data_IF_692343246507
#
_entry.id   IF_692343246507
#
_cell.length_a   1.000
_cell.length_b   1.000
_cell.length_c   1.000
_cell.angle_alpha   90.00
_cell.angle_beta   90.00
_cell.angle_gamma   90.00
#
_symmetry.space_group_name_H-M   'P 1'
#
loop_
_entity.id
_entity.type
_entity.pdbx_description
1 polymer ?
#
# COMPACT_ATOMS: atom_id res chain seq x y z
N UNK A 1 -6.81 -20.83 -62.98
CA UNK A 1 -7.11 -20.52 -61.24
C UNK A 1 -6.41 -19.27 -60.77
N UNK A 2 -6.36 -17.80 -60.81
CA UNK A 2 -5.58 -17.05 -60.54
C UNK A 2 -6.10 -16.71 -59.24
N UNK A 3 -5.22 -16.56 -58.07
CA UNK A 3 -5.14 -16.23 -56.85
C UNK A 3 -4.82 -14.78 -56.94
N UNK A 4 -5.73 -13.76 -56.50
CA UNK A 4 -5.90 -12.56 -56.55
C UNK A 4 -4.63 -12.41 -54.89
N UNK A 5 -3.45 -12.00 -55.23
CA UNK A 5 -2.83 -11.51 -54.15
C UNK A 5 -3.43 -10.35 -53.65
N UNK A 6 -4.26 -9.71 -52.42
CA UNK A 6 -4.24 -8.66 -52.05
C UNK A 6 -3.18 -8.04 -51.27
N UNK A 7 -2.43 -6.83 -52.04
CA UNK A 7 -1.48 -6.09 -51.38
C UNK A 7 -2.25 -4.89 -50.24
N UNK A 8 -1.59 -4.91 -48.69
CA UNK A 8 -1.63 -3.70 -48.42
C UNK A 8 -1.22 -2.95 -48.86
N UNK A 9 -1.73 -1.39 -49.27
CA UNK A 9 -1.01 -0.20 -49.49
C UNK A 9 -0.52 0.60 -48.20
N UNK A 10 0.46 1.22 -48.37
CA UNK A 10 1.52 1.70 -47.72
C UNK A 10 0.56 2.64 -46.76
N UNK A 11 -0.48 3.60 -47.41
CA UNK A 11 -1.52 4.59 -46.99
C UNK A 11 -2.07 3.99 -46.04
N UNK A 12 -2.56 2.68 -45.76
CA UNK A 12 -3.11 1.62 -45.03
C UNK A 12 -2.48 1.54 -44.21
N UNK A 13 -1.22 1.11 -43.79
CA UNK A 13 -0.39 0.88 -43.03
C UNK A 13 0.02 2.03 -41.81
N UNK A 14 0.39 3.28 -42.41
CA UNK A 14 0.59 4.54 -42.20
C UNK A 14 -0.80 5.07 -41.15
N UNK A 15 -1.99 5.04 -41.59
CA UNK A 15 -2.94 5.50 -40.87
C UNK A 15 -3.15 4.72 -39.77
N UNK A 16 -3.03 3.04 -39.84
CA UNK A 16 -3.26 1.98 -38.67
C UNK A 16 -2.34 2.67 -37.66
N UNK A 17 -1.42 2.70 -37.77
CA UNK A 17 -0.01 3.11 -37.01
C UNK A 17 -0.38 4.49 -36.13
N UNK A 18 -0.97 5.24 -36.95
CA UNK A 18 -1.10 6.56 -36.32
C UNK A 18 -2.27 6.83 -35.39
N UNK A 19 -3.27 6.37 -36.02
CA UNK A 19 -4.63 5.30 -34.52
C UNK A 19 -3.67 4.58 -33.43
N UNK A 20 -2.92 4.03 -33.46
CA UNK A 20 -2.68 3.04 -32.47
C UNK A 20 -2.06 3.63 -31.70
N UNK A 21 -0.86 5.29 -32.31
CA UNK A 21 -0.29 5.71 -31.70
C UNK A 21 -1.18 6.85 -30.66
N UNK A 22 -2.27 6.92 -31.61
CA UNK A 22 -2.94 8.30 -30.14
C UNK A 22 -4.31 7.49 -29.31
N UNK A 23 -4.66 5.98 -29.38
CA UNK A 23 -4.93 5.38 -28.49
C UNK A 23 -4.28 4.63 -27.64
N UNK A 24 -2.69 4.64 -27.38
CA UNK A 24 -1.76 4.39 -27.19
C UNK A 24 -1.33 5.21 -25.53
N UNK A 25 -1.29 6.86 -26.03
CA UNK A 25 -0.83 7.56 -25.45
C UNK A 25 -2.48 8.11 -24.23
N UNK A 26 -3.52 7.54 -24.93
CA UNK A 26 -4.66 7.88 -23.41
C UNK A 26 -4.67 6.74 -22.74
N UNK A 27 -4.28 5.73 -22.98
CA UNK A 27 -4.28 4.05 -22.01
C UNK A 27 -3.41 4.24 -21.16
N UNK A 28 -1.76 5.23 -21.56
CA UNK A 28 -0.91 4.73 -20.93
C UNK A 28 -1.59 5.74 -19.43
N UNK A 29 -1.96 6.91 -20.04
CA UNK A 29 -2.05 8.20 -18.89
C UNK A 29 -2.86 7.26 -18.10
N UNK A 30 -4.14 6.59 -18.22
CA UNK A 30 -5.36 6.26 -17.45
C UNK A 30 -4.66 4.92 -16.59
N UNK A 31 -3.55 4.36 -17.27
CA UNK A 31 -3.01 3.49 -16.69
C UNK A 31 -2.05 3.40 -15.44
N UNK A 32 -1.17 4.95 -15.38
CA UNK A 32 -0.34 5.47 -14.17
C UNK A 32 -1.74 5.47 -13.09
N UNK A 33 -2.59 6.35 -13.41
CA UNK A 33 -3.52 6.91 -12.35
C UNK A 33 -3.96 5.31 -11.59
N UNK A 34 -4.56 4.43 -12.35
CA UNK A 34 -4.90 2.98 -12.22
C UNK A 34 -4.06 1.86 -11.18
N UNK A 35 -2.74 2.57 -11.62
CA UNK A 35 -1.57 1.80 -11.04
C UNK A 35 -1.82 2.31 -9.76
N UNK A 36 -1.59 3.87 -9.21
CA UNK A 36 -1.40 4.75 -8.07
C UNK A 36 -2.72 3.75 -7.21
N UNK A 37 -3.98 3.97 -7.66
CA UNK A 37 -5.11 3.40 -6.33
C UNK A 37 -4.83 2.06 -6.33
N UNK A 38 -4.49 1.55 -6.82
CA UNK A 38 -3.80 0.05 -6.43
C UNK A 38 -3.25 -0.70 -5.60
N UNK A 39 -1.78 0.38 -5.66
CA UNK A 39 -1.19 0.48 -4.62
C UNK A 39 -1.45 0.86 -3.32
N UNK A 40 -2.32 1.86 -3.44
CA UNK A 40 -2.90 2.51 -2.44
C UNK A 40 -3.97 1.36 -1.99
N UNK A 41 -4.98 0.55 -2.43
CA UNK A 41 -5.67 0.14 -1.84
C UNK A 41 -4.31 -1.06 -1.33
N UNK A 42 -3.68 -1.43 -1.81
CA UNK A 42 -2.54 -2.70 -1.46
C UNK A 42 -2.26 -2.35 0.33
N UNK A 43 -1.50 -0.53 0.50
CA UNK A 43 -1.73 -0.80 1.46
C UNK A 43 -2.53 -0.51 2.58
N UNK A 44 -3.76 -0.05 2.15
CA UNK A 44 -4.93 0.13 2.93
C UNK A 44 -5.40 -1.93 3.18
N UNK A 45 -5.09 -2.57 2.53
CA UNK A 45 -5.70 -4.30 2.79
C UNK A 45 -4.62 -4.38 3.70
N UNK A 46 -3.24 -4.03 3.35
CA UNK A 46 -2.03 -5.00 4.34
C UNK A 46 -2.76 -4.17 5.48
N UNK A 47 -2.32 -2.60 6.16
CA UNK A 47 -2.63 -2.23 7.04
C UNK A 47 -3.96 -3.06 7.84
N UNK A 48 -4.86 -2.69 7.44
CA UNK A 48 -6.07 -3.41 7.98
C UNK A 48 -6.29 -4.24 8.50
N UNK A 49 -5.42 -5.72 7.79
CA UNK A 49 -4.85 -6.80 8.39
C UNK A 49 -4.09 -7.10 9.99
N UNK A 50 -3.72 -6.05 10.12
CA UNK A 50 -2.77 -5.65 10.99
C UNK A 50 -3.50 -5.87 12.46
N UNK A 51 -4.93 -5.32 12.29
CA UNK A 51 -5.72 -5.57 13.63
C UNK A 51 -5.81 -6.93 14.01
N UNK A 52 -6.42 -7.85 13.22
CA UNK A 52 -6.64 -9.04 13.75
C UNK A 52 -5.14 -9.79 14.26
N UNK A 53 -4.22 -9.44 13.39
CA UNK A 53 -3.18 -9.82 14.14
C UNK A 53 -2.56 -9.30 15.41
N UNK A 54 -2.74 -8.03 15.54
CA UNK A 54 -2.27 -7.64 16.54
C UNK A 54 -3.53 -8.38 17.79
N UNK A 55 -4.65 -8.19 17.96
CA UNK A 55 -5.65 -8.91 18.84
C UNK A 55 -5.14 -10.11 19.37
N UNK A 56 -4.63 -11.34 18.42
CA UNK A 56 -3.90 -12.45 18.43
C UNK A 56 -2.97 -12.19 19.51
N UNK A 57 -2.28 -11.39 19.10
CA UNK A 57 -0.93 -11.00 20.02
C UNK A 57 -1.38 -10.82 21.41
N UNK A 58 -2.47 -9.88 21.46
CA UNK A 58 -2.44 -9.46 22.96
C UNK A 58 -3.53 -10.46 23.85
N UNK A 59 -4.49 -11.28 23.06
CA UNK A 59 -4.52 -12.26 23.72
C UNK A 59 -3.98 -13.33 24.20
N UNK A 60 -2.27 -13.47 23.21
CA UNK A 60 -1.06 -14.45 23.78
C UNK A 60 -0.57 -14.26 24.63
N UNK A 61 -0.37 -12.46 24.54
CA UNK A 61 0.55 -11.90 25.65
C UNK A 61 0.07 -10.66 26.55
N UNK A 62 -0.90 -10.48 26.71
CA UNK A 62 -1.64 -9.53 27.17
C UNK A 62 -1.42 -7.79 27.14
N UNK A 63 -0.71 -8.00 26.32
CA UNK A 63 0.27 -6.16 25.93
C UNK A 63 0.17 -6.43 24.57
N UNK A 64 0.70 -4.94 23.79
CA UNK A 64 1.53 -4.94 22.53
C UNK A 64 2.57 -4.75 22.52
N UNK A 65 3.44 -5.32 23.18
CA UNK A 65 5.18 -5.27 23.09
C UNK A 65 4.98 -4.37 24.50
N UNK A 66 6.44 -3.81 23.72
CA UNK A 66 6.89 -2.64 25.23
C UNK A 66 7.16 -1.62 24.66
N UNK A 67 7.06 -0.61 25.99
CA UNK A 67 6.87 0.83 25.78
C UNK A 67 7.71 1.33 25.18
N UNK A 68 7.14 2.45 24.08
CA UNK A 68 8.35 3.20 23.23
C UNK A 68 8.70 2.30 21.92
N UNK A 69 8.64 1.62 21.37
CA UNK A 69 9.23 1.10 20.11
C UNK A 69 8.78 1.77 19.08
N UNK A 70 9.28 2.51 18.51
CA UNK A 70 9.17 3.60 16.98
C UNK A 70 9.74 2.67 15.78
N UNK A 71 9.60 1.68 16.06
CA UNK A 71 10.36 1.02 14.89
C UNK A 71 8.96 -0.59 14.51
N UNK A 72 9.19 -0.63 13.25
CA UNK A 72 8.29 -1.84 12.98
C UNK A 72 9.24 -3.39 12.89
N UNK A 73 10.25 -3.59 13.52
CA UNK A 73 11.10 -4.72 13.55
C UNK A 73 11.45 -4.97 14.91
N UNK A 74 11.06 -4.76 16.12
CA UNK A 74 10.97 -4.95 17.41
C UNK A 74 9.82 -5.47 18.13
N UNK A 75 10.14 -6.50 19.13
CA UNK A 75 8.70 -6.99 19.84
C UNK A 75 7.89 -7.56 19.08
N UNK A 76 6.77 -7.41 19.92
CA UNK A 76 4.84 -6.56 18.82
C UNK A 76 5.04 -6.99 17.75
N UNK A 77 5.80 -6.20 16.70
CA UNK A 77 6.17 -5.76 15.07
C UNK A 77 6.69 -6.83 14.87
N UNK A 78 7.46 -7.76 15.01
CA UNK A 78 8.36 -8.91 14.78
C UNK A 78 7.91 -9.60 14.88
N UNK A 79 6.56 -10.32 15.74
CA UNK A 79 5.91 -11.28 15.94
C UNK A 79 5.50 -11.80 14.80
N UNK A 80 5.92 -13.36 15.04
CA UNK A 80 5.72 -14.08 13.56
C UNK A 80 4.68 -15.26 14.01
N UNK A 81 4.16 -15.48 15.67
CA UNK A 81 3.47 -16.40 15.59
C UNK A 81 2.18 -16.18 15.83
N UNK A 82 1.76 -14.97 16.25
CA UNK A 82 0.70 -14.09 15.93
C UNK A 82 0.28 -13.33 14.52
N UNK A 83 1.00 -13.27 13.79
CA UNK A 83 1.60 -13.21 12.38
C UNK A 83 1.55 -11.31 12.07
N UNK A 84 1.67 -10.90 13.13
CA UNK A 84 2.00 -9.60 13.21
C UNK A 84 3.08 -8.81 11.95
N UNK A 85 4.22 -9.80 12.78
CA UNK A 85 5.48 -9.36 11.22
C UNK A 85 5.27 -9.23 9.93
N UNK A 86 4.20 -10.29 9.08
CA UNK A 86 3.59 -10.24 8.13
C UNK A 86 3.00 -8.32 7.38
N UNK A 87 2.45 -7.88 7.97
CA UNK A 87 1.74 -6.48 8.19
C UNK A 87 2.54 -5.07 8.23
N UNK A 88 4.21 -5.71 8.75
CA UNK A 88 4.94 -4.67 9.50
C UNK A 88 6.08 -4.67 8.67
N UNK A 89 5.91 -5.91 8.18
CA UNK A 89 7.37 -5.98 6.87
C UNK A 89 7.41 -4.90 5.78
N UNK A 90 8.27 -3.81 5.65
CA UNK A 90 8.57 -3.20 4.68
C UNK A 90 8.48 -3.67 3.59
N UNK A 91 8.78 -4.94 2.91
CA UNK A 91 9.32 -5.72 1.65
C UNK A 91 7.86 -5.57 1.19
N UNK A 92 7.14 -5.85 1.73
CA UNK A 92 5.54 -6.34 1.06
C UNK A 92 4.81 -4.71 0.82
N UNK A 93 5.04 -3.99 0.98
CA UNK A 93 4.57 -2.30 0.59
C UNK A 93 5.56 -2.40 -0.86
N UNK A 94 4.50 -1.54 -1.09
CA UNK A 94 5.10 -0.96 -2.87
C UNK A 94 6.44 0.34 -2.43
N UNK A 95 7.26 0.59 -3.19
CA UNK A 95 7.83 1.84 -3.16
C UNK A 95 7.20 2.97 -3.21
N UNK A 96 7.60 3.35 -2.47
CA UNK A 96 6.70 5.14 -1.71
C UNK A 96 5.81 4.82 -0.64
N UNK A 97 5.68 3.40 -0.28
CA UNK A 97 4.73 3.30 1.03
C UNK A 97 5.49 3.15 2.34
N UNK A 98 6.63 3.93 2.87
CA UNK A 98 7.23 3.87 4.11
C UNK A 98 6.11 3.68 5.28
N UNK A 99 6.66 2.49 6.02
CA UNK A 99 5.33 2.21 7.44
C UNK A 99 6.49 3.05 8.40
N UNK A 100 5.36 3.50 9.31
CA UNK A 100 5.84 4.10 10.70
C UNK A 100 5.26 3.08 11.76
N UNK A 101 5.57 2.96 12.93
CA UNK A 101 4.76 1.86 13.52
C UNK A 101 5.16 2.24 15.17
N UNK A 102 4.23 2.58 16.12
CA UNK A 102 4.71 2.80 17.29
C UNK A 102 3.89 1.86 18.54
N UNK A 103 4.05 1.25 19.44
CA UNK A 103 3.36 0.86 20.77
C UNK A 103 3.80 1.43 22.04
N UNK A 104 3.17 1.92 22.82
CA UNK A 104 3.28 2.17 24.28
C UNK A 104 3.04 0.55 25.34
N UNK A 105 2.99 -0.47 24.45
CA UNK A 105 2.54 -1.69 25.35
C UNK A 105 1.11 -1.68 25.42
N UNK A 106 0.72 -0.72 26.09
CA UNK A 106 -0.77 -0.40 26.34
C UNK A 106 -1.75 -0.58 25.05
N UNK A 107 -1.25 0.52 23.79
CA UNK A 107 -2.03 0.75 22.81
C UNK A 107 -0.72 0.84 21.46
N UNK A 108 -1.42 0.76 20.39
CA UNK A 108 -0.10 0.83 18.67
C UNK A 108 -0.79 1.93 17.74
N UNK A 109 -0.03 2.30 17.10
CA UNK A 109 -0.49 2.74 15.89
C UNK A 109 0.59 2.49 14.97
N UNK A 110 -0.18 2.13 13.57
CA UNK A 110 0.58 1.79 12.66
C UNK A 110 0.60 2.82 11.48
N UNK A 111 0.84 3.24 10.77
CA UNK A 111 0.50 4.40 9.73
C UNK A 111 1.58 3.74 7.82
N UNK A 112 1.35 3.81 7.13
CA UNK A 112 2.39 3.44 5.60
C UNK A 112 1.09 4.76 4.54
N UNK A 113 2.72 5.56 4.44
CA UNK A 113 2.52 6.26 3.40
C UNK A 113 1.54 6.16 2.14
N UNK A 114 0.85 6.66 1.16
CA UNK A 114 -0.35 5.99 0.07
C UNK A 114 0.43 6.80 -0.87
N UNK A 115 1.36 5.88 -1.53
CA UNK A 115 2.29 6.57 -2.74
C UNK A 115 1.85 6.80 -4.02
N UNK A 116 0.31 6.72 -4.15
CA UNK A 116 -0.83 7.01 -5.28
C UNK A 116 -1.42 8.67 -4.41
N UNK A 117 -1.34 8.92 -3.47
CA UNK A 117 -1.44 10.24 -2.88
C UNK A 117 -0.18 11.01 -2.84
N UNK A 118 -0.07 12.46 -3.95
CA UNK A 118 0.87 13.11 -3.99
C UNK A 118 0.98 13.73 -2.99
N UNK A 119 0.38 13.81 -2.12
CA UNK A 119 0.15 14.79 -0.81
C UNK A 119 0.94 14.11 1.01
N UNK A 120 1.56 13.26 0.21
CA UNK A 120 2.63 12.57 0.93
C UNK A 120 1.78 12.30 2.72
N UNK A 121 0.35 12.02 2.00
CA UNK A 121 -0.82 11.31 2.80
C UNK A 121 -0.31 9.60 3.45
N UNK A 122 -0.77 9.63 4.68
CA UNK A 122 -0.85 8.01 5.15
C UNK A 122 -1.82 7.13 5.72
N UNK A 123 -1.92 6.34 5.33
CA UNK A 123 -3.31 5.35 5.96
C UNK A 123 -2.86 4.51 7.35
N UNK A 124 -3.47 5.19 8.24
CA UNK A 124 -3.36 4.99 9.83
C UNK A 124 -4.66 4.17 10.40
N UNK A 125 -4.16 3.13 10.97
CA UNK A 125 -4.90 2.09 11.75
C UNK A 125 -4.13 1.90 13.59
N UNK A 126 -4.96 2.24 14.28
CA UNK A 126 -4.47 1.89 15.88
C UNK A 126 -5.73 0.85 16.75
N UNK A 127 -4.99 0.46 17.79
CA UNK A 127 -5.53 -0.37 18.73
C UNK A 127 -7.07 0.32 19.12
N UNK A 128 -7.55 1.09 18.85
CA UNK A 128 -8.84 1.73 19.18
C UNK A 128 -9.52 1.26 18.12
N UNK A 129 -9.37 1.05 17.01
CA UNK A 129 -9.99 0.39 15.78
C UNK A 129 -10.53 1.87 15.02
N UNK A 130 -9.36 2.85 14.68
CA UNK A 130 -9.56 3.87 13.51
C UNK A 130 -8.68 3.41 12.57
N UNK A 131 -9.29 3.60 11.54
CA UNK A 131 -8.27 3.01 10.02
C UNK A 131 -9.22 4.59 9.00
N UNK A 132 -8.38 5.20 8.93
CA UNK A 132 -8.33 6.84 9.19
C UNK A 132 -7.23 6.91 7.90
N UNK A 133 -7.17 7.87 6.77
CA UNK A 133 -6.10 8.74 6.18
C UNK A 133 -5.85 10.10 6.87
N UNK A 134 -4.41 9.73 7.43
CA UNK A 134 -3.49 11.21 7.87
C UNK A 134 -3.09 11.38 7.17
N UNK A 135 -2.76 12.96 7.14
CA UNK A 135 -2.17 13.90 6.19
C UNK A 135 -0.64 13.88 6.56
N UNK A 136 -0.07 13.63 7.34
CA UNK A 136 1.42 13.26 7.74
C UNK A 136 1.29 11.92 8.27
N UNK A 137 3.16 11.01 8.16
CA UNK A 137 3.22 10.15 8.75
C UNK A 137 3.06 9.90 10.16
N UNK A 138 2.35 9.15 10.91
CA UNK A 138 2.57 9.38 12.54
C UNK A 138 4.00 9.92 13.32
N UNK A 139 3.85 10.97 13.97
CA UNK A 139 5.13 10.95 15.13
C UNK A 139 5.36 9.96 16.42
N UNK A 140 6.35 10.40 16.84
CA UNK A 140 7.24 9.14 17.63
C UNK A 140 6.30 9.29 18.46
N UNK A 141 6.02 7.93 19.15
CA UNK A 141 5.53 7.63 20.36
C UNK A 141 4.14 7.90 20.22
N UNK A 142 3.62 8.60 18.95
CA UNK A 142 1.79 8.38 18.64
C UNK A 142 1.46 6.61 18.95
N UNK A 143 0.46 6.66 19.61
CA UNK A 143 -0.15 4.89 19.60
C UNK A 143 -1.68 5.26 19.17
N UNK A 144 -2.46 6.61 18.47
CA UNK A 144 -3.32 7.23 18.15
C UNK A 144 -3.30 7.56 16.86
N UNK A 145 -3.69 7.56 15.53
CA UNK A 145 -4.31 7.72 14.43
C UNK A 145 -5.04 9.05 14.40
N UNK A 146 -4.23 10.01 14.89
CA UNK A 146 -4.76 11.64 15.18
C UNK A 146 -4.70 12.25 13.59
#
# INVERSE_FOLDING_TARGET
MWRKHNGFTLIELLVVIAIIGILSSIVLASLNTARGKGQDAKVKSQISGLRGASENYYDSNGHYGTTGSDTCSGDFFSDTASGVARYTDQSNYPVGATLSCHTDGSAYAVSALLPGANDGSAWCVDSTGNSKKIDVTLADGDTLCD
#
